data_IF_537095295458
#
_entry.id   IF_537095295458
#
_cell.length_a   1.000
_cell.length_b   1.000
_cell.length_c   1.000
_cell.angle_alpha   90.00
_cell.angle_beta   90.00
_cell.angle_gamma   90.00
#
_symmetry.space_group_name_H-M   'P 1'
#
loop_
_entity.id
_entity.type
_entity.pdbx_description
1 polymer ?
#
# COMPACT_ATOMS: atom_id res chain seq x y z
N UNK A 1 2.89 -33.24 -23.41
CA UNK A 1 3.28 -32.20 -23.41
C UNK A 1 2.53 -30.93 -23.88
N UNK A 2 2.28 -29.86 -22.69
CA UNK A 2 1.10 -29.05 -22.88
C UNK A 2 2.24 -28.40 -24.50
N UNK A 3 1.42 -27.87 -26.02
CA UNK A 3 2.22 -26.87 -26.22
C UNK A 3 2.91 -25.64 -25.94
N UNK A 4 1.92 -25.10 -25.33
CA UNK A 4 2.41 -24.01 -24.76
C UNK A 4 3.98 -23.63 -24.01
N UNK A 5 3.95 -25.10 -23.18
CA UNK A 5 5.37 -25.36 -22.84
C UNK A 5 6.98 -25.68 -23.87
N UNK A 6 6.46 -25.53 -24.78
CA UNK A 6 7.51 -25.66 -25.72
C UNK A 6 7.51 -24.20 -26.85
N UNK A 7 7.34 -23.09 -26.35
CA UNK A 7 7.32 -22.21 -26.82
C UNK A 7 8.62 -21.16 -26.42
N UNK A 8 9.37 -20.73 -27.16
CA UNK A 8 10.41 -19.68 -26.67
C UNK A 8 9.93 -19.05 -25.42
N UNK A 9 11.00 -18.93 -24.54
CA UNK A 9 10.23 -17.85 -23.06
C UNK A 9 9.69 -15.88 -24.11
N UNK A 10 10.25 -16.19 -25.07
CA UNK A 10 9.91 -14.45 -25.50
C UNK A 10 8.72 -14.56 -26.01
N UNK A 11 8.21 -15.75 -26.82
CA UNK A 11 6.74 -15.92 -27.43
C UNK A 11 5.91 -15.74 -26.34
N UNK A 12 5.86 -16.89 -25.56
CA UNK A 12 5.20 -16.65 -24.31
C UNK A 12 5.07 -15.43 -23.44
N UNK A 13 5.82 -14.67 -23.40
CA UNK A 13 6.13 -13.16 -22.82
C UNK A 13 4.93 -12.53 -23.58
N UNK A 14 5.64 -12.45 -24.73
CA UNK A 14 4.56 -11.47 -25.86
C UNK A 14 2.78 -11.93 -25.69
N UNK A 15 2.75 -13.02 -25.76
CA UNK A 15 1.81 -13.55 -25.58
C UNK A 15 0.65 -12.94 -24.33
N UNK A 16 1.94 -13.33 -22.77
CA UNK A 16 1.42 -12.89 -21.93
C UNK A 16 0.44 -11.55 -21.19
N UNK A 17 1.80 -10.54 -21.91
CA UNK A 17 1.84 -8.78 -22.27
C UNK A 17 0.61 -8.90 -23.12
N UNK A 18 0.24 -9.43 -24.37
CA UNK A 18 -0.75 -9.06 -25.13
C UNK A 18 -2.44 -9.57 -24.26
N UNK A 19 -2.06 -10.48 -23.43
CA UNK A 19 -3.44 -10.53 -22.61
C UNK A 19 -3.24 -9.27 -21.23
N UNK A 20 -2.76 -9.05 -20.59
CA UNK A 20 -2.42 -7.87 -19.60
C UNK A 20 -2.87 -7.03 -20.08
N UNK A 21 -2.34 -5.99 -21.63
CA UNK A 21 -2.56 -5.15 -22.15
C UNK A 21 -4.18 -5.35 -22.28
N UNK A 22 -4.64 -6.22 -22.90
CA UNK A 22 -6.21 -6.14 -22.91
C UNK A 22 -7.19 -5.62 -21.59
N UNK A 23 -7.40 -4.19 -21.19
CA UNK A 23 -8.12 -3.42 -20.35
C UNK A 23 -9.41 -3.96 -20.34
N UNK A 24 -10.05 -5.38 -20.12
CA UNK A 24 -10.74 -6.03 -20.01
C UNK A 24 -10.66 -6.96 -18.56
N UNK A 25 -11.79 -6.84 -17.55
CA UNK A 25 -11.61 -7.50 -16.24
C UNK A 25 -11.08 -9.07 -16.42
N UNK A 26 -11.35 -9.55 -17.69
CA UNK A 26 -11.47 -10.96 -17.81
C UNK A 26 -10.10 -11.22 -18.06
N UNK A 27 -9.02 -10.31 -18.51
CA UNK A 27 -7.04 -10.76 -18.27
C UNK A 27 -7.04 -11.88 -17.09
N UNK A 28 -7.27 -11.24 -15.73
CA UNK A 28 -6.96 -11.84 -14.48
C UNK A 28 -7.44 -13.03 -14.48
N UNK A 29 -8.87 -13.56 -14.74
CA UNK A 29 -8.80 -14.75 -15.11
C UNK A 29 -8.33 -15.76 -15.65
N UNK A 30 -7.74 -15.45 -17.25
CA UNK A 30 -6.84 -16.01 -18.01
C UNK A 30 -5.67 -16.32 -17.32
N UNK A 31 -4.95 -15.31 -16.82
CA UNK A 31 -3.37 -15.12 -16.35
C UNK A 31 -3.82 -16.64 -15.01
N UNK A 32 -4.56 -16.05 -14.44
CA UNK A 32 -5.06 -17.47 -12.95
C UNK A 32 -5.21 -18.48 -13.55
N UNK A 33 -5.95 -19.14 -14.67
CA UNK A 33 -6.04 -20.15 -15.40
C UNK A 33 -4.71 -20.71 -15.87
N UNK A 34 -3.72 -19.89 -16.11
CA UNK A 34 -2.59 -20.02 -16.96
C UNK A 34 -1.61 -20.70 -15.22
N UNK A 35 -1.71 -19.88 -14.86
CA UNK A 35 -0.66 -20.70 -13.16
C UNK A 35 -1.11 -22.11 -13.13
N UNK A 36 -2.38 -22.74 -13.49
CA UNK A 36 -2.31 -24.17 -13.07
C UNK A 36 -2.27 -25.61 -14.25
N UNK A 37 -1.74 -24.67 -15.81
CA UNK A 37 -1.38 -25.37 -16.20
C UNK A 37 0.21 -26.31 -16.15
N UNK A 38 1.14 -25.65 -15.71
CA UNK A 38 2.23 -26.35 -15.38
C UNK A 38 3.32 -25.34 -14.83
N UNK A 39 4.31 -26.08 -13.88
CA UNK A 39 4.86 -24.99 -13.20
C UNK A 39 6.04 -23.95 -13.59
N UNK A 40 6.15 -24.00 -15.28
CA UNK A 40 6.89 -23.30 -16.27
C UNK A 40 6.04 -21.91 -16.14
N UNK A 41 4.53 -22.45 -16.73
CA UNK A 41 3.84 -21.78 -17.56
C UNK A 41 3.64 -20.53 -16.18
N UNK A 42 3.31 -21.35 -14.80
CA UNK A 42 3.26 -20.45 -13.90
C UNK A 42 4.05 -19.50 -13.71
N UNK A 43 5.44 -20.09 -13.47
CA UNK A 43 6.62 -18.84 -13.54
C UNK A 43 6.78 -17.93 -14.31
N UNK A 44 6.29 -18.19 -15.73
CA UNK A 44 6.43 -17.03 -16.46
C UNK A 44 5.19 -16.13 -16.48
N UNK A 45 4.14 -16.35 -16.14
CA UNK A 45 2.98 -15.69 -15.60
C UNK A 45 2.94 -14.90 -14.60
N UNK A 46 3.54 -15.34 -13.49
CA UNK A 46 3.46 -14.42 -12.04
C UNK A 46 3.77 -13.12 -12.34
N UNK A 47 4.63 -12.50 -13.21
CA UNK A 47 5.17 -11.04 -13.27
C UNK A 47 4.28 -10.17 -13.50
N UNK A 48 3.07 -10.98 -14.37
CA UNK A 48 1.79 -10.20 -15.12
C UNK A 48 0.91 -10.16 -13.84
N UNK A 49 0.83 -11.29 -13.85
CA UNK A 49 -0.26 -11.29 -12.58
C UNK A 49 -0.21 -10.33 -11.34
N UNK A 50 0.91 -10.09 -10.97
CA UNK A 50 1.43 -9.55 -9.36
C UNK A 50 2.11 -8.26 -9.13
N UNK A 51 2.51 -7.99 -11.01
CA UNK A 51 2.97 -6.72 -11.25
C UNK A 51 2.26 -5.39 -10.55
N UNK A 52 0.70 -5.71 -10.70
CA UNK A 52 -0.26 -4.53 -9.93
C UNK A 52 -1.64 -5.45 -9.30
N UNK A 53 -1.04 -6.34 -8.04
CA UNK A 53 -2.10 -7.59 -7.55
C UNK A 53 -3.29 -6.52 -6.89
N UNK A 54 -3.21 -5.47 -6.52
CA UNK A 54 -4.50 -4.80 -5.66
C UNK A 54 -5.31 -4.10 -6.66
N UNK A 55 -4.73 -3.86 -8.08
CA UNK A 55 -5.73 -3.18 -8.92
C UNK A 55 -6.83 -4.47 -9.23
N UNK A 56 -6.41 -5.45 -9.30
CA UNK A 56 -7.23 -6.79 -9.89
C UNK A 56 -8.01 -6.91 -8.69
N UNK A 57 -8.60 -6.45 -7.67
CA UNK A 57 -9.46 -6.94 -6.51
C UNK A 57 -10.20 -5.75 -6.00
N UNK A 58 -9.33 -4.46 -6.23
CA UNK A 58 -10.66 -2.91 -6.19
C UNK A 58 -11.66 -3.03 -6.49
N UNK A 59 -12.27 -4.03 -7.78
CA UNK A 59 -13.61 -3.82 -8.28
C UNK A 59 -14.73 -4.18 -7.47
N UNK A 60 -15.27 -3.00 -7.03
CA UNK A 60 -17.10 -2.81 -5.69
C UNK A 60 -17.54 -4.24 -5.53
N UNK A 61 -17.28 -3.72 -4.11
CA UNK A 61 -18.52 -4.52 -2.84
C UNK A 61 -17.82 -5.91 -2.42
N UNK A 62 -17.45 -6.76 -3.11
CA UNK A 62 -16.27 -7.97 -2.79
C UNK A 62 -15.17 -8.03 -2.46
N UNK A 63 -14.40 -6.68 -2.79
CA UNK A 63 -13.43 -6.57 -2.66
C UNK A 63 -12.57 -7.16 -1.00
N UNK A 64 -12.66 -6.75 -0.14
CA UNK A 64 -12.37 -6.69 1.12
C UNK A 64 -11.63 -8.48 1.47
N UNK A 65 -12.70 -9.35 1.48
CA UNK A 65 -12.25 -10.96 1.90
C UNK A 65 -10.80 -11.33 0.60
N UNK A 66 -11.35 -10.99 -0.62
CA UNK A 66 -10.00 -11.48 -1.42
C UNK A 66 -8.49 -10.34 -1.17
N UNK A 67 -8.88 -9.00 -1.32
CA UNK A 67 -7.79 -8.19 -1.02
C UNK A 67 -7.34 -8.95 0.28
N UNK A 68 -7.73 -8.98 1.50
CA UNK A 68 -7.27 -9.47 2.91
C UNK A 68 -6.69 -11.10 2.45
N UNK A 69 -7.25 -11.75 1.65
CA UNK A 69 -6.37 -12.89 1.17
C UNK A 69 -5.05 -13.12 0.70
N UNK A 70 -5.21 -12.13 -0.46
CA UNK A 70 -3.66 -11.81 -1.16
C UNK A 70 -2.83 -11.28 0.25
N UNK A 71 -3.32 -10.16 0.32
CA UNK A 71 -2.44 -9.63 1.51
C UNK A 71 -1.92 -10.74 2.60
N UNK A 72 -2.82 -11.23 3.21
CA UNK A 72 -2.67 -12.41 3.79
C UNK A 72 -1.01 -13.21 3.33
N UNK A 73 -1.72 -13.98 1.90
CA UNK A 73 -0.53 -14.20 1.00
C UNK A 73 0.67 -13.61 0.98
N UNK A 74 0.71 -12.64 0.63
CA UNK A 74 2.38 -11.55 0.98
C UNK A 74 3.02 -11.49 2.10
N UNK A 75 1.99 -11.34 2.86
CA UNK A 75 2.73 -11.09 4.26
C UNK A 75 3.47 -12.31 4.68
N UNK A 76 2.33 -13.76 4.43
CA UNK A 76 3.16 -14.81 4.73
C UNK A 76 4.16 -15.32 4.41
N UNK A 77 4.88 -14.88 3.07
CA UNK A 77 6.09 -14.79 2.11
C UNK A 77 7.36 -13.59 3.55
N UNK A 78 6.68 -12.87 4.33
CA UNK A 78 7.83 -12.40 5.14
C UNK A 78 8.30 -13.09 6.35
N UNK A 79 9.92 -13.02 6.28
CA UNK A 79 10.10 -13.35 7.83
C UNK A 79 9.47 -12.64 9.06
N UNK A 80 8.99 -13.68 9.89
CA UNK A 80 8.45 -13.82 11.11
C UNK A 80 8.76 -12.54 12.30
N UNK A 81 10.37 -12.40 11.81
CA UNK A 81 10.86 -12.02 12.66
C UNK A 81 11.06 -9.80 12.39
N UNK A 82 10.39 -9.30 10.71
CA UNK A 82 10.42 -8.37 9.92
C UNK A 82 8.61 -8.15 10.31
N UNK A 83 7.70 -9.33 10.72
CA UNK A 83 6.49 -8.75 10.38
C UNK A 83 6.04 -8.09 11.96
N UNK A 84 5.48 -6.86 11.82
CA UNK A 84 4.92 -6.27 12.82
C UNK A 84 3.83 -6.93 13.68
N UNK A 85 3.83 -6.70 14.97
CA UNK A 85 2.48 -7.69 15.66
C UNK A 85 1.13 -7.12 15.74
N UNK A 86 1.42 -5.94 14.55
CA UNK A 86 -0.19 -5.86 14.85
C UNK A 86 -0.89 -6.20 13.24
N UNK A 87 0.23 -6.86 12.67
CA UNK A 87 -0.45 -7.70 11.38
C UNK A 87 -0.40 -8.82 11.75
N UNK A 88 0.53 -9.73 12.10
CA UNK A 88 0.20 -11.00 13.06
C UNK A 88 -1.24 -10.99 13.52
N UNK A 89 -1.32 -10.15 14.27
CA UNK A 89 -3.17 -10.17 15.12
C UNK A 89 -3.94 -9.97 13.89
N UNK A 90 -3.75 -8.91 12.97
CA UNK A 90 -4.75 -8.26 12.58
C UNK A 90 -4.70 -8.98 11.09
N UNK A 91 -3.83 -9.57 10.53
CA UNK A 91 -4.38 -10.77 9.46
C UNK A 91 -4.25 -12.52 10.05
N UNK A 92 -4.76 -12.62 11.16
CA UNK A 92 -4.64 -13.81 11.93
C UNK A 92 -3.35 -14.84 11.18
N UNK A 93 -1.84 -14.38 11.50
CA UNK A 93 -0.80 -14.92 10.71
C UNK A 93 -0.72 -16.19 11.85
N UNK A 94 -0.80 -16.33 13.16
CA UNK A 94 -0.58 -17.32 14.01
C UNK A 94 -1.46 -18.72 13.69
N UNK A 95 -2.78 -17.83 13.43
CA UNK A 95 -3.44 -19.48 13.33
C UNK A 95 -3.60 -20.29 11.91
N UNK A 96 -2.40 -19.72 10.88
CA UNK A 96 -2.35 -19.83 9.46
C UNK A 96 -1.54 -21.05 10.09
N UNK A 97 -1.69 -22.26 9.99
CA UNK A 97 -0.33 -23.19 10.12
C UNK A 97 0.43 -22.42 8.62
N UNK A 98 1.26 -22.13 8.82
CA UNK A 98 2.04 -21.61 7.50
C UNK A 98 2.03 -22.91 6.63
N UNK A 99 1.38 -23.03 5.52
CA UNK A 99 1.22 -23.70 4.58
C UNK A 99 2.68 -23.56 4.42
N UNK A 100 3.78 -25.19 4.45
CA UNK A 100 4.43 -25.49 3.68
C UNK A 100 4.65 -25.43 2.53
N UNK A 101 4.20 -24.30 2.02
CA UNK A 101 4.13 -23.44 0.26
C UNK A 101 5.38 -24.30 0.63
N UNK A 102 6.05 -25.59 0.28
CA UNK A 102 7.00 -26.53 0.12
C UNK A 102 6.65 -26.82 -1.61
N UNK A 103 6.00 -25.38 -2.37
CA UNK A 103 6.69 -25.36 -3.56
C UNK A 103 7.99 -24.35 -4.00
N UNK A 104 9.13 -24.90 -3.40
CA UNK A 104 10.41 -24.25 -3.51
C UNK A 104 10.25 -23.14 -4.61
N UNK A 105 10.56 -21.59 -4.40
CA UNK A 105 10.47 -20.76 -5.99
C UNK A 105 9.70 -19.97 -6.25
N UNK A 106 8.22 -20.10 -5.41
CA UNK A 106 7.60 -19.11 -5.56
C UNK A 106 7.30 -18.02 -4.72
N UNK A 107 8.59 -16.93 -5.17
CA UNK A 107 8.05 -15.37 -4.05
C UNK A 107 7.21 -14.66 -5.02
N UNK A 108 5.94 -14.48 -3.87
CA UNK A 108 5.02 -13.56 -4.61
C UNK A 108 5.19 -12.09 -4.35
N UNK A 109 6.18 -11.54 -3.48
CA UNK A 109 6.41 -10.71 -3.10
C UNK A 109 7.54 -10.14 -3.96
N UNK A 110 8.45 -10.73 -5.06
CA UNK A 110 9.49 -10.44 -5.59
C UNK A 110 8.85 -9.84 -7.47
N UNK A 111 7.39 -10.63 -7.06
CA UNK A 111 6.87 -10.06 -8.55
C UNK A 111 6.25 -8.33 -8.37
N UNK A 112 6.06 -7.72 -7.46
CA UNK A 112 5.22 -6.88 -7.18
C UNK A 112 6.14 -5.65 -7.58
N UNK A 113 5.66 -4.94 -8.41
CA UNK A 113 6.15 -3.45 -8.81
C UNK A 113 5.18 -2.16 -8.20
N UNK A 114 4.01 -2.68 -8.27
CA UNK A 114 2.81 -1.25 -7.76
C UNK A 114 2.22 -1.92 -6.23
N UNK A 115 2.62 -0.71 -5.68
CA UNK A 115 2.50 -1.45 -4.58
C UNK A 115 1.05 -0.08 -3.93
N UNK A 116 0.38 0.02 -4.78
CA UNK A 116 -0.75 1.01 -4.56
C UNK A 116 -1.67 0.85 -3.61
N UNK A 117 -1.62 0.61 -2.01
CA UNK A 117 -2.66 0.50 -1.18
C UNK A 117 -3.25 1.37 -0.66
N UNK A 118 -5.02 0.81 -1.16
CA UNK A 118 -5.36 2.11 -0.54
C UNK A 118 -6.44 1.98 0.63
N UNK A 119 -6.22 2.80 2.26
CA UNK A 119 -7.29 2.28 2.98
C UNK A 119 -8.38 2.11 3.11
N UNK A 120 -9.36 2.59 2.12
CA UNK A 120 -10.71 2.26 2.01
C UNK A 120 -10.82 1.02 1.60
N UNK A 121 -10.01 -0.08 0.98
CA UNK A 121 -10.07 -1.23 0.42
C UNK A 121 -9.84 -2.06 2.02
N UNK A 122 -9.65 -1.32 3.13
CA UNK A 122 -9.92 -2.41 4.26
C UNK A 122 -11.45 -2.34 5.13
N UNK A 123 -11.50 -1.22 5.15
CA UNK A 123 -12.55 -0.36 6.27
C UNK A 123 -13.73 -0.52 6.25
N UNK A 124 -13.93 -2.06 5.70
CA UNK A 124 -15.30 -1.68 5.39
C UNK A 124 -16.56 -3.19 5.59
N UNK A 125 -16.04 -4.04 6.29
CA UNK A 125 -16.89 -4.98 7.11
C UNK A 125 -16.45 -5.78 8.17
N UNK A 126 -15.24 -6.04 8.60
CA UNK A 126 -14.88 -7.04 9.50
C UNK A 126 -14.30 -6.73 10.65
N UNK A 127 -15.06 -5.39 11.88
CA UNK A 127 -15.16 -5.82 12.92
C UNK A 127 -16.24 -5.93 13.92
N UNK A 128 -16.29 -7.46 13.43
CA UNK A 128 -17.30 -7.49 14.69
C UNK A 128 -17.21 -7.16 15.86
N UNK A 129 -18.22 -6.88 17.05
CA UNK A 129 -17.74 -6.53 18.51
C UNK A 129 -16.67 -7.52 18.96
N UNK A 130 -15.98 -8.66 18.81
CA UNK A 130 -15.01 -9.19 19.02
C UNK A 130 -13.68 -8.49 18.58
N UNK A 131 -13.62 -7.37 18.06
CA UNK A 131 -12.64 -6.79 18.30
C UNK A 131 -11.76 -5.62 19.14
N UNK A 132 -12.96 -5.15 19.95
CA UNK A 132 -13.06 -3.92 20.91
C UNK A 132 -12.21 -4.53 22.26
N UNK A 133 -12.44 -6.08 22.20
CA UNK A 133 -11.99 -6.64 23.80
C UNK A 133 -10.21 -6.77 23.22
N UNK A 134 -9.80 -6.79 21.95
CA UNK A 134 -8.43 -7.04 21.64
C UNK A 134 -7.63 -6.28 21.78
N UNK A 135 -8.43 -4.87 21.14
CA UNK A 135 -7.34 -3.46 20.61
C UNK A 135 -7.12 -2.97 22.19
N UNK A 136 -7.97 -3.03 23.02
CA UNK A 136 -7.45 -3.01 24.56
C UNK A 136 -6.53 -3.79 25.05
N UNK A 137 -5.77 -5.09 24.54
CA UNK A 137 -4.73 -5.44 24.59
C UNK A 137 -3.29 -5.16 23.93
N UNK A 138 -3.29 -4.02 23.10
CA UNK A 138 -1.92 -3.73 22.65
C UNK A 138 -1.30 -2.89 22.96
N UNK A 139 -0.32 -2.78 23.64
CA UNK A 139 0.84 -1.67 23.92
C UNK A 139 1.29 -0.95 23.04
N UNK A 140 1.18 -1.58 21.55
CA UNK A 140 1.76 -0.56 20.28
C UNK A 140 0.83 0.47 19.72
N UNK A 141 -0.80 0.44 19.54
CA UNK A 141 -1.28 1.61 19.53
C UNK A 141 -1.24 2.74 20.96
N UNK A 142 -1.62 2.30 22.05
CA UNK A 142 -1.12 3.41 23.03
C UNK A 142 0.35 4.14 23.02
N UNK A 143 1.37 3.48 22.71
CA UNK A 143 2.43 4.53 22.60
C UNK A 143 2.51 5.04 21.64
N UNK A 144 1.94 4.67 20.36
CA UNK A 144 1.56 5.77 19.42
C UNK A 144 0.48 6.95 19.63
N UNK A 145 -0.37 6.94 20.33
CA UNK A 145 -1.59 7.67 20.70
C UNK A 145 -0.44 8.91 21.47
N UNK A 146 0.53 8.55 22.38
CA UNK A 146 1.56 9.71 23.45
C UNK A 146 1.96 10.66 22.21
N UNK A 147 2.13 10.05 20.93
CA UNK A 147 2.55 10.78 19.84
C UNK A 147 1.65 11.94 19.39
N UNK A 148 0.54 11.80 19.24
CA UNK A 148 -0.60 12.43 18.77
C UNK A 148 -0.78 14.07 18.61
N UNK A 149 -1.16 14.56 18.02
CA UNK A 149 -1.64 16.26 18.57
C UNK A 149 -2.43 16.01 19.46
N UNK A 150 -2.35 17.22 20.72
CA UNK A 150 -3.31 17.23 22.01
C UNK A 150 -4.56 17.63 20.91
N UNK A 151 -4.66 18.38 20.25
CA UNK A 151 -5.94 18.27 19.57
C UNK A 151 -6.71 17.50 18.49
N UNK A 152 -6.14 16.50 18.11
CA UNK A 152 -6.51 15.06 17.44
C UNK A 152 -7.39 14.55 18.39
N UNK A 153 -6.68 14.21 19.64
CA UNK A 153 -6.96 13.50 20.87
C UNK A 153 -8.30 14.41 21.43
N UNK A 154 -8.61 15.74 21.66
CA UNK A 154 -9.65 16.18 21.68
C UNK A 154 -10.55 16.16 21.13
N UNK A 155 -10.74 15.37 19.69
CA UNK A 155 -11.84 15.02 18.68
C UNK A 155 -12.38 14.39 19.15
N UNK A 156 -12.24 13.30 19.95
CA UNK A 156 -13.03 11.81 20.52
C UNK A 156 -13.74 12.03 21.54
N UNK A 157 -14.69 11.71 21.62
CA UNK A 157 -15.29 11.71 22.93
C UNK A 157 -15.11 10.87 23.86
N UNK A 158 -15.08 9.16 22.88
CA UNK A 158 -14.63 8.16 23.81
C UNK A 158 -13.01 7.70 23.56
N UNK A 159 -12.26 7.71 24.14
CA UNK A 159 -10.90 6.74 24.23
C UNK A 159 -10.97 6.02 22.95
N UNK A 160 -11.95 4.77 23.64
CA UNK A 160 -12.12 3.44 22.50
C UNK A 160 -12.66 3.73 21.16
N UNK A 161 -12.95 4.88 20.48
CA UNK A 161 -13.36 5.76 19.31
C UNK A 161 -11.95 6.17 19.01
N UNK A 162 -11.00 6.77 19.24
CA UNK A 162 -9.64 7.17 19.44
C UNK A 162 -8.72 6.12 18.95
N UNK A 163 -8.70 4.97 20.20
CA UNK A 163 -7.91 3.91 19.68
C UNK A 163 -8.53 2.99 18.96
N UNK A 164 -9.31 3.14 18.13
CA UNK A 164 -10.01 2.38 17.17
C UNK A 164 -9.61 2.85 15.42
N UNK A 165 -9.85 4.18 15.73
CA UNK A 165 -9.45 5.23 14.14
C UNK A 165 -7.54 5.07 14.25
N UNK A 166 -7.04 5.14 15.32
CA UNK A 166 -5.24 4.74 14.75
C UNK A 166 -5.01 3.51 15.09
N UNK A 167 -5.81 2.62 15.23
CA UNK A 167 -5.56 1.04 15.05
C UNK A 167 -5.53 0.56 13.43
N UNK A 168 -6.35 1.22 12.98
CA UNK A 168 -6.54 0.86 11.84
C UNK A 168 -5.44 1.72 10.80
N UNK A 169 -4.72 2.53 11.26
CA UNK A 169 -4.10 3.52 10.77
C UNK A 169 -2.83 3.01 10.79
N UNK A 170 -2.60 2.43 12.06
CA UNK A 170 -1.36 1.48 12.27
C UNK A 170 -1.53 0.22 11.42
N UNK A 171 -2.06 -0.91 11.35
CA UNK A 171 -2.62 -1.48 10.22
C UNK A 171 -1.81 -1.07 8.99
N UNK A 172 -2.42 -0.04 8.31
CA UNK A 172 -2.28 0.18 7.27
C UNK A 172 -1.00 0.96 6.92
N UNK A 173 -0.11 1.83 7.96
CA UNK A 173 0.69 2.14 7.83
C UNK A 173 1.93 0.50 7.92
N UNK A 174 1.99 -0.20 8.94
CA UNK A 174 2.80 -1.17 8.90
C UNK A 174 2.76 -1.97 8.00
N UNK A 175 1.63 -2.57 7.25
CA UNK A 175 1.26 -2.90 6.25
C UNK A 175 2.22 -2.59 5.09
N UNK A 176 2.11 -1.50 4.82
CA UNK A 176 2.25 -1.16 3.23
C UNK A 176 4.14 -0.99 3.89
N UNK A 177 4.45 -0.87 5.05
CA UNK A 177 6.12 -0.42 5.03
C UNK A 177 6.42 -1.94 5.08
N UNK A 178 5.55 -3.11 5.76
CA UNK A 178 6.43 -4.76 6.06
C UNK A 178 6.34 -5.41 4.25
N UNK A 179 5.43 -4.65 4.10
CA UNK A 179 5.65 -5.55 1.89
C UNK A 179 6.10 -4.70 1.15
N UNK A 180 6.61 -3.18 1.03
CA UNK A 180 7.17 -2.05 0.72
C UNK A 180 9.27 -2.52 0.69
N UNK A 181 9.32 -2.53 2.22
CA UNK A 181 10.49 -2.80 2.71
C UNK A 181 11.78 -3.99 1.79
N UNK A 182 11.22 -4.95 1.34
CA UNK A 182 12.16 -6.06 0.72
C UNK A 182 11.63 -5.81 -0.55
N UNK A 183 11.49 -4.88 -1.13
CA UNK A 183 11.09 -4.98 -2.72
C UNK A 183 11.17 -3.26 -2.83
N UNK A 184 12.13 -2.26 -2.26
CA UNK A 184 11.82 -0.68 -2.12
C UNK A 184 12.49 -0.69 -3.49
N UNK A 185 13.74 -1.41 -4.21
CA UNK A 185 14.35 -1.16 -5.38
C UNK A 185 13.60 -1.21 -6.46
N UNK A 186 12.59 -2.41 -6.82
CA UNK A 186 11.86 -2.60 -7.64
C UNK A 186 10.46 -2.18 -8.15
N UNK A 187 9.86 -1.54 -6.67
CA UNK A 187 8.54 -0.62 -6.74
C UNK A 187 9.04 0.61 -8.26
N UNK A 188 8.10 0.69 -8.84
CA UNK A 188 7.42 1.63 -10.20
C UNK A 188 6.45 2.40 -9.55
N UNK A 189 5.44 2.25 -8.43
CA UNK A 189 4.06 2.77 -7.74
C UNK A 189 4.20 2.08 -6.08
N UNK A 190 4.13 3.17 -5.37
CA UNK A 190 4.12 3.14 -4.20
C UNK A 190 2.84 4.27 -3.37
N UNK A 191 2.26 3.87 -2.40
CA UNK A 191 1.31 4.44 -1.37
C UNK A 191 1.88 4.72 -0.12
N UNK A 192 2.13 6.13 0.06
CA UNK A 192 2.99 6.71 1.28
C UNK A 192 1.94 7.27 2.42
N UNK A 193 1.80 6.60 3.29
CA UNK A 193 1.17 7.30 4.57
C UNK A 193 1.82 8.87 5.31
N UNK A 194 1.04 9.58 5.16
CA UNK A 194 1.86 10.86 5.34
C UNK A 194 2.80 11.20 6.52
N UNK A 195 1.97 10.48 7.43
CA UNK A 195 2.51 10.75 8.85
C UNK A 195 3.57 9.83 9.28
N UNK A 196 3.82 8.82 8.13
CA UNK A 196 5.38 7.82 7.85
C UNK A 196 6.10 8.27 7.28
N UNK A 197 6.04 9.23 6.38
CA UNK A 197 7.01 9.76 4.78
C UNK A 197 8.69 9.54 5.50
N UNK A 198 8.64 10.62 6.68
CA UNK A 198 9.69 10.82 7.28
C UNK A 198 10.48 9.22 7.25
N UNK A 199 9.92 7.69 7.50
CA UNK A 199 10.27 6.58 7.16
C UNK A 199 10.82 6.31 6.33
N UNK A 200 10.34 6.84 4.38
CA UNK A 200 10.14 6.57 3.34
C UNK A 200 11.45 7.46 2.86
N UNK A 201 11.55 8.54 3.49
CA UNK A 201 12.81 9.44 3.38
C UNK A 201 13.70 9.13 3.54
N UNK A 202 14.18 8.48 4.59
CA UNK A 202 15.22 7.99 5.13
C UNK A 202 15.23 6.64 4.45
N UNK A 203 14.73 5.83 3.33
CA UNK A 203 14.89 4.77 2.33
C UNK A 203 15.18 5.45 0.74
N UNK A 204 14.56 6.73 0.73
CA UNK A 204 14.99 6.92 -0.70
C UNK A 204 15.71 6.21 -1.46
N UNK A 205 16.87 6.23 -1.23
CA UNK A 205 18.17 5.57 -1.81
C UNK A 205 18.10 4.28 -2.16
N UNK A 206 17.07 3.65 -1.52
CA UNK A 206 16.65 2.30 -2.15
C UNK A 206 15.29 2.36 -3.37
N UNK A 207 14.83 3.63 -3.35
CA UNK A 207 13.92 4.07 -4.31
C UNK A 207 14.20 3.95 -6.00
N UNK A 208 15.04 3.50 -6.65
CA UNK A 208 15.57 3.57 -7.76
C UNK A 208 14.84 3.97 -8.87
N UNK A 209 13.40 2.89 -9.58
CA UNK A 209 12.94 2.48 -9.76
C UNK A 209 11.22 3.31 -9.83
N UNK A 210 10.82 4.10 -8.75
CA UNK A 210 9.62 5.00 -8.36
C UNK A 210 9.53 5.56 -9.63
N UNK A 211 8.42 5.42 -10.47
CA UNK A 211 7.92 6.20 -11.40
C UNK A 211 6.95 7.04 -10.70
N UNK A 212 6.07 6.28 -10.21
CA UNK A 212 4.74 6.88 -9.35
C UNK A 212 4.65 6.97 -8.05
N UNK A 213 4.20 8.31 -7.40
CA UNK A 213 4.11 8.18 -5.59
C UNK A 213 2.36 8.67 -5.62
N UNK A 214 1.55 7.92 -4.51
CA UNK A 214 0.96 8.26 -4.09
C UNK A 214 0.83 9.01 -2.69
N UNK A 215 0.77 9.96 -2.33
CA UNK A 215 0.74 10.26 -0.61
C UNK A 215 -0.90 9.81 -0.50
N UNK A 216 -0.78 9.51 0.82
CA UNK A 216 -2.41 9.09 1.47
C UNK A 216 -2.58 9.85 2.63
N UNK A 217 -3.77 10.75 2.75
CA UNK A 217 -4.05 11.45 4.27
C UNK A 217 -4.60 10.53 5.19
N UNK A 218 -3.64 10.42 5.80
CA UNK A 218 -3.99 9.34 7.19
C UNK A 218 -4.98 10.30 8.41
N UNK A 219 -5.28 9.03 9.06
CA UNK A 219 -6.67 9.69 10.18
C UNK A 219 -6.36 11.48 10.79
N UNK A 220 -4.79 11.18 10.98
CA UNK A 220 -4.61 12.43 11.89
C UNK A 220 -4.66 13.66 11.31
N UNK A 221 -4.71 13.72 10.09
CA UNK A 221 -5.06 14.54 9.55
C UNK A 221 -5.78 14.90 8.48
N UNK A 222 -7.07 14.13 8.73
CA UNK A 222 -8.51 13.63 8.18
C UNK A 222 -9.84 14.68 8.95
N UNK A 223 -9.23 14.22 10.32
CA UNK A 223 -10.32 14.32 11.26
C UNK A 223 -9.85 16.32 12.52
N UNK A 224 -8.72 16.42 11.29
CA UNK A 224 -8.82 18.34 11.86
C UNK A 224 -9.92 18.91 11.81
N UNK A 225 -10.75 20.41 12.37
CA UNK A 225 -11.67 20.89 11.95
C UNK A 225 -11.22 21.82 10.90
N UNK A 226 -11.62 21.85 9.62
CA UNK A 226 -11.29 22.83 8.54
C UNK A 226 -10.95 23.70 8.94
N UNK A 227 -11.14 24.63 9.82
CA UNK A 227 -11.10 26.24 10.23
C UNK A 227 -10.26 26.52 11.40
N UNK A 228 -9.65 25.65 12.06
CA UNK A 228 -8.71 25.57 12.68
C UNK A 228 -7.16 26.11 12.70
N UNK A 229 -6.60 27.12 13.25
CA UNK A 229 -5.46 27.48 13.31
C UNK A 229 -4.15 25.90 13.26
N UNK A 230 -4.54 25.40 14.03
CA UNK A 230 -4.21 24.25 14.12
C UNK A 230 -3.79 22.94 12.63
N UNK A 231 -5.30 23.21 12.06
CA UNK A 231 -5.11 22.29 11.07
C UNK A 231 -3.93 22.90 9.81
N UNK A 232 -4.31 24.26 10.03
CA UNK A 232 -3.66 24.80 8.88
C UNK A 232 -2.18 24.64 9.11
N UNK A 233 -1.48 24.59 10.01
CA UNK A 233 -0.17 24.23 10.44
C UNK A 233 0.15 22.84 10.52
N UNK A 234 -0.92 21.55 10.26
CA UNK A 234 -0.48 20.65 10.10
C UNK A 234 -0.50 20.29 8.91
N UNK A 235 -0.85 20.34 7.89
CA UNK A 235 -1.52 20.76 6.48
C UNK A 235 -0.23 21.27 5.73
N UNK A 236 0.35 22.24 6.26
CA UNK A 236 1.37 22.89 6.00
C UNK A 236 2.63 22.56 6.35
N UNK A 237 3.21 21.63 7.26
CA UNK A 237 3.85 20.69 7.78
C UNK A 237 4.04 19.12 6.81
N UNK A 238 2.83 18.50 6.39
CA UNK A 238 2.43 17.79 6.09
C UNK A 238 2.88 17.98 4.26
N UNK A 239 2.55 19.26 3.57
CA UNK A 239 2.87 19.31 2.49
C UNK A 239 4.46 19.73 2.08
N UNK A 240 5.05 20.24 3.00
CA UNK A 240 6.60 21.22 3.37
C UNK A 240 6.90 18.95 2.89
N UNK A 241 6.52 18.56 4.05
CA UNK A 241 7.40 17.03 3.99
C UNK A 241 6.83 16.32 2.44
N UNK A 242 5.78 16.27 1.89
CA UNK A 242 5.64 15.69 0.62
C UNK A 242 6.69 16.70 -0.90
N UNK A 243 7.12 17.79 -0.36
CA UNK A 243 7.60 18.67 -1.38
C UNK A 243 9.01 18.50 -1.35
N UNK A 244 9.59 18.11 -0.12
CA UNK A 244 10.35 17.41 0.68
C UNK A 244 11.55 16.06 0.00
N UNK A 245 10.37 14.96 0.54
CA UNK A 245 10.09 13.56 -0.49
C UNK A 245 10.85 13.49 -2.14
N UNK A 246 9.43 14.56 -2.91
CA UNK A 246 9.87 14.86 -4.47
C UNK A 246 11.19 15.65 -4.39
N UNK A 247 11.43 16.70 -3.95
CA UNK A 247 12.94 17.01 -4.15
C UNK A 247 13.84 16.16 -3.84
N UNK A 248 13.67 15.36 -2.62
CA UNK A 248 15.12 14.71 -2.54
C UNK A 248 14.71 13.47 -3.21
N UNK A 249 13.95 12.48 -4.02
CA UNK A 249 13.97 11.53 -4.59
C UNK A 249 14.37 12.20 -5.83
N UNK A 250 14.10 12.66 -6.44
CA UNK A 250 13.95 14.15 -8.17
C UNK A 250 15.77 14.35 -8.20
N UNK A 251 16.44 14.49 -6.82
CA UNK A 251 17.68 15.10 -6.89
C UNK A 251 18.57 13.43 -7.11
N UNK A 252 18.28 12.86 -6.42
CA UNK A 252 19.06 11.30 -6.11
C UNK A 252 18.61 10.64 -7.58
N UNK A 253 17.66 10.44 -8.31
CA UNK A 253 17.01 9.97 -9.54
C UNK A 253 16.69 10.92 -10.27
N UNK A 254 17.05 11.29 -10.91
CA UNK A 254 16.97 12.46 -11.80
C UNK A 254 16.37 11.99 -12.72
N UNK A 255 14.70 12.62 -13.15
CA UNK A 255 13.53 12.30 -14.48
C UNK A 255 12.95 11.00 -13.96
N UNK A 256 13.13 10.45 -12.81
CA UNK A 256 12.65 8.84 -12.59
C UNK A 256 11.51 8.82 -12.30
N UNK A 257 11.47 9.75 -10.76
CA UNK A 257 9.80 10.08 -10.77
C UNK A 257 8.69 10.96 -11.69
N UNK A 258 7.91 10.39 -12.25
CA UNK A 258 6.85 11.08 -13.00
C UNK A 258 5.58 11.47 -12.83
N UNK A 259 5.27 10.97 -11.98
CA UNK A 259 3.67 11.65 -10.86
C UNK A 259 3.77 11.46 -9.44
N UNK A 260 3.84 12.26 -8.78
CA UNK A 260 3.25 12.49 -7.64
C UNK A 260 1.75 12.80 -7.45
N UNK A 261 0.92 12.22 -7.09
CA UNK A 261 -0.34 12.63 -6.54
C UNK A 261 -0.58 12.86 -5.01
N UNK A 262 -1.71 14.08 -4.94
CA UNK A 262 -2.19 14.48 -3.51
C UNK A 262 -2.50 14.21 -3.11
N UNK A 263 -2.40 13.94 -1.54
CA UNK A 263 -3.00 13.18 -0.35
C UNK A 263 -4.48 12.94 -0.57
N UNK A 264 -4.84 11.54 -1.10
CA UNK A 264 -6.44 11.76 -1.09
C UNK A 264 -6.92 11.29 0.51
N UNK A 265 -8.38 11.86 0.48
CA UNK A 265 -8.77 11.60 1.97
C UNK A 265 -9.44 10.05 2.16
N UNK A 266 -9.23 9.28 2.85
CA UNK A 266 -9.70 7.71 3.21
C UNK A 266 -10.58 7.46 2.63
N UNK A 267 -11.58 8.52 3.54
CA UNK A 267 -13.13 8.57 3.54
C UNK A 267 -14.07 8.70 2.13
N UNK A 268 -13.28 9.27 1.73
CA UNK A 268 -13.60 8.74 0.24
C UNK A 268 -14.91 10.26 0.09
N UNK A 269 -15.13 11.09 1.15
CA UNK A 269 -15.55 12.25 1.27
C UNK A 269 -14.48 13.37 0.80
N UNK A 270 -14.83 14.00 -0.28
CA UNK A 270 -13.86 15.16 -0.78
C UNK A 270 -13.87 16.30 0.08
N UNK A 271 -13.11 16.37 1.01
CA UNK A 271 -12.86 17.65 1.88
C UNK A 271 -11.94 18.49 1.41
N UNK A 272 -11.74 18.42 0.17
CA UNK A 272 -10.95 19.37 -0.50
C UNK A 272 -9.44 18.65 -1.09
N UNK A 273 -8.71 19.11 -1.42
CA UNK A 273 -7.30 18.65 -2.08
C UNK A 273 -6.50 19.27 -0.69
N UNK A 274 -5.80 18.89 0.05
CA UNK A 274 -4.83 18.51 0.97
C UNK A 274 -3.79 19.35 0.42
N UNK A 275 -2.51 19.32 -0.98
CA UNK A 275 -2.00 20.06 -1.29
C UNK A 275 -2.67 21.06 -1.79
N UNK A 276 -2.26 22.28 -1.10
CA UNK A 276 -2.36 24.07 -1.76
C UNK A 276 -1.99 24.17 -3.13
N UNK A 277 -2.58 24.59 -3.90
CA UNK A 277 -1.97 25.04 -5.26
C UNK A 277 -0.70 25.23 -5.33
N UNK A 278 -0.63 26.15 -4.72
CA UNK A 278 1.20 26.30 -4.80
C UNK A 278 2.03 25.73 -4.43
N UNK A 279 1.84 24.21 -3.54
CA UNK A 279 2.65 23.12 -3.37
C UNK A 279 2.07 22.02 -4.61
N UNK A 280 1.34 21.96 -5.35
CA UNK A 280 1.12 21.18 -6.18
C UNK A 280 2.05 21.81 -7.32
N UNK A 281 1.68 23.05 -7.30
CA UNK A 281 2.57 23.69 -8.71
C UNK A 281 4.02 23.79 -7.99
N UNK A 282 4.75 23.56 -7.16
CA UNK A 282 6.24 23.20 -6.46
C UNK A 282 6.49 21.51 -6.92
N UNK A 283 5.77 20.99 -6.71
CA UNK A 283 5.68 19.45 -7.14
C UNK A 283 6.20 19.95 -8.60
N UNK A 284 4.92 19.72 -9.66
CA UNK A 284 4.99 20.16 -11.41
C UNK A 284 6.48 20.52 -11.52
N UNK A 285 6.90 21.52 -10.65
CA UNK A 285 8.10 22.00 -11.09
C UNK A 285 9.54 21.19 -11.31
N UNK A 286 9.49 20.69 -10.02
CA UNK A 286 10.46 19.09 -9.15
C UNK A 286 10.22 18.25 -10.57
N UNK A 287 9.29 17.56 -10.93
CA UNK A 287 8.94 16.39 -12.09
C UNK A 287 9.45 17.06 -13.39
N UNK A 288 9.86 15.54 -14.22
CA UNK A 288 10.26 16.09 -15.62
C UNK A 288 8.98 16.42 -16.32
N UNK A 289 9.42 17.28 -17.36
CA UNK A 289 7.77 17.28 -18.25
C UNK A 289 7.48 16.32 -19.16
N UNK A 290 6.02 16.12 -18.85
CA UNK A 290 5.58 15.41 -19.64
C UNK A 290 4.60 15.17 -21.02
#
# INVERSE_FOLDING_TARGET
MDPLSRLPLECLQHILQAVADKKNRSYLAHLATLLRVNRYIASVTLPFLYHDPLKAVSSVNRGDIRTRALLRTLLASTPVADLHPVLSFEFELDTIARPELDIPGFDYIHNVCNLDIIPSQFHNGMLEATSESRIKETDYTLKRLDSMPPAFIENFQAKESLLWCCHQDVVFKELVWTLATPILEQLESLSIPLSDITRYRHAIDRLPRLEHVRFILDVIYDNTPADGPTDRICRDDATQAIVQFVEEHTRVFRGRLKTAEGAESVSGISRGNTITDDAQQEIYRLLPPI
#
